data_IF_446422098692
#
_entry.id   IF_446422098692
#
_cell.length_a   1.000
_cell.length_b   1.000
_cell.length_c   1.000
_cell.angle_alpha   90.00
_cell.angle_beta   90.00
_cell.angle_gamma   90.00
#
_symmetry.space_group_name_H-M   'P 1'
#
loop_
_entity.id
_entity.type
_entity.pdbx_description
1 polymer ?
#
# COMPACT_ATOMS: atom_id res chain seq x y z
N UNK A 1 -11.46 -7.41 11.97
CA UNK A 1 -12.39 -8.87 12.12
C UNK A 1 -11.40 -10.41 12.56
N UNK A 2 -10.71 -10.85 11.82
CA UNK A 2 -10.33 -11.73 11.71
C UNK A 2 -9.63 -12.17 13.23
N UNK A 3 -9.29 -11.38 13.95
CA UNK A 3 -8.92 -11.42 15.17
C UNK A 3 -9.72 -11.76 16.26
N UNK A 4 -10.88 -10.53 16.20
CA UNK A 4 -12.18 -10.91 16.96
C UNK A 4 -13.27 -11.91 16.51
N UNK A 5 -13.03 -13.01 15.74
CA UNK A 5 -14.09 -13.74 15.70
C UNK A 5 -13.20 -15.10 15.89
N UNK A 6 -12.37 -15.05 16.07
CA UNK A 6 -10.97 -16.05 16.61
C UNK A 6 -10.45 -16.94 15.26
N UNK A 7 -10.41 -15.98 14.13
CA UNK A 7 -9.94 -16.62 12.56
C UNK A 7 -8.47 -16.77 12.93
N UNK A 8 -7.99 -16.41 14.11
CA UNK A 8 -6.39 -15.75 13.52
C UNK A 8 -6.47 -14.23 13.02
N UNK A 9 -5.04 -13.79 13.01
CA UNK A 9 -4.63 -12.47 13.13
C UNK A 9 -3.84 -12.21 14.17
N UNK A 10 -3.92 -10.82 14.66
CA UNK A 10 -2.82 -9.90 15.31
C UNK A 10 -3.34 -9.51 16.50
N UNK A 11 -3.71 -9.66 17.78
CA UNK A 11 -4.02 -8.95 18.67
C UNK A 11 -3.38 -7.01 18.93
N UNK A 12 -2.00 -6.96 18.57
CA UNK A 12 -1.10 -5.71 18.25
C UNK A 12 -2.08 -4.91 17.01
N UNK A 13 -2.22 -5.78 15.66
CA UNK A 13 -3.12 -5.04 15.06
C UNK A 13 -4.42 -4.45 15.36
N UNK A 14 -5.09 -5.42 15.94
CA UNK A 14 -6.43 -5.18 16.24
C UNK A 14 -6.63 -4.25 17.33
N UNK A 15 -5.86 -4.27 18.31
CA UNK A 15 -5.64 -2.87 19.47
C UNK A 15 -4.97 -1.38 18.76
N UNK A 16 -4.35 -1.56 17.82
CA UNK A 16 -3.71 -0.26 16.84
C UNK A 16 -4.69 0.48 15.93
N UNK A 17 -5.64 -0.65 15.39
CA UNK A 17 -6.80 0.25 14.47
C UNK A 17 -7.38 0.65 15.39
N UNK A 18 -8.30 -0.10 16.45
CA UNK A 18 -8.72 0.58 17.48
C UNK A 18 -8.37 1.73 17.52
N UNK A 19 -7.07 1.91 18.58
CA UNK A 19 -6.80 3.22 19.06
C UNK A 19 -6.95 3.98 18.08
N UNK A 20 -6.72 3.93 16.62
CA UNK A 20 -6.39 4.74 15.64
C UNK A 20 -7.49 5.19 15.08
N UNK A 21 -8.73 4.27 15.58
CA UNK A 21 -10.13 4.96 14.79
C UNK A 21 -11.07 5.38 16.77
N UNK A 22 -10.54 4.97 17.20
CA UNK A 22 -11.31 5.53 18.59
C UNK A 22 -12.64 4.68 18.45
N UNK A 23 -12.10 3.42 18.22
CA UNK A 23 -13.78 2.20 18.56
C UNK A 23 -13.15 1.13 19.36
N UNK A 24 -13.91 0.46 19.53
CA UNK A 24 -14.07 -0.25 20.73
C UNK A 24 -14.41 -1.70 20.98
N UNK A 25 -15.59 -1.61 19.68
CA UNK A 25 -16.29 -3.20 19.30
C UNK A 25 -15.58 -2.96 18.28
N UNK A 26 -15.88 -4.61 17.66
CA UNK A 26 -16.23 -5.28 16.04
C UNK A 26 -17.27 -4.72 15.32
N UNK A 27 -18.31 -4.22 16.39
CA UNK A 27 -19.59 -3.63 15.73
C UNK A 27 -19.51 -2.27 15.38
N UNK A 28 -18.99 -1.80 16.35
CA UNK A 28 -18.28 -0.19 15.47
C UNK A 28 -17.09 0.03 14.49
N UNK A 29 -16.27 -0.88 14.65
CA UNK A 29 -15.45 -1.03 13.61
C UNK A 29 -15.90 -1.42 11.60
N UNK A 30 -16.72 -2.22 12.18
CA UNK A 30 -18.17 -2.39 11.24
C UNK A 30 -18.88 -1.28 10.40
N UNK A 31 -19.29 -0.71 11.54
CA UNK A 31 -20.36 1.08 11.23
C UNK A 31 -19.38 2.09 10.83
N UNK A 32 -17.50 1.85 11.05
CA UNK A 32 -17.02 2.79 10.73
C UNK A 32 -16.70 2.22 9.32
N UNK A 33 -16.54 1.17 8.56
CA UNK A 33 -16.14 0.83 7.10
C UNK A 33 -17.10 0.69 6.28
N UNK A 34 -18.46 0.65 6.70
CA UNK A 34 -19.40 0.82 6.19
C UNK A 34 -20.70 1.90 5.96
N UNK A 35 -20.20 2.85 6.98
CA UNK A 35 -21.10 4.15 7.50
C UNK A 35 -20.98 5.17 6.31
N UNK A 36 -21.20 5.65 6.16
CA UNK A 36 -21.75 6.66 5.06
C UNK A 36 -20.85 7.93 4.72
N UNK A 37 -20.28 8.27 6.25
CA UNK A 37 -19.65 9.35 6.39
C UNK A 37 -18.01 8.97 6.03
N UNK A 38 -17.98 7.78 5.97
CA UNK A 38 -16.74 7.13 6.26
C UNK A 38 -15.88 7.22 4.60
N UNK A 39 -15.05 7.84 4.49
CA UNK A 39 -14.45 7.89 3.09
C UNK A 39 -13.20 7.00 2.67
N UNK A 40 -12.87 6.87 2.05
CA UNK A 40 -11.26 5.94 1.37
C UNK A 40 -10.38 6.72 2.14
N UNK A 41 -9.75 7.96 2.18
CA UNK A 41 -9.03 8.39 3.20
C UNK A 41 -8.81 8.00 4.57
N UNK A 42 -10.48 7.82 4.55
CA UNK A 42 -9.98 7.79 6.56
C UNK A 42 -9.67 5.92 6.86
N UNK A 43 -10.15 5.22 5.76
CA UNK A 43 -9.48 3.88 5.59
C UNK A 43 -8.32 4.17 5.33
N UNK A 44 -7.50 4.65 4.15
CA UNK A 44 -6.20 4.55 3.88
C UNK A 44 -5.19 5.65 5.13
N UNK A 45 -5.65 5.62 6.15
CA UNK A 45 -4.70 6.59 7.37
C UNK A 45 -4.31 5.11 8.29
N UNK A 46 -4.97 4.18 7.92
CA UNK A 46 -4.84 2.81 8.38
C UNK A 46 -3.38 1.87 8.46
N UNK A 47 -3.27 2.69 6.89
CA UNK A 47 -1.91 2.28 6.94
C UNK A 47 -0.80 2.61 7.41
N UNK A 48 -0.76 3.47 8.07
CA UNK A 48 -0.22 4.24 9.20
C UNK A 48 0.43 3.02 9.96
N UNK A 49 -0.78 2.65 10.89
CA UNK A 49 -0.58 1.40 11.88
C UNK A 49 0.07 0.59 11.43
N UNK A 50 -0.36 -0.01 10.10
CA UNK A 50 0.49 -1.48 9.50
C UNK A 50 1.90 -1.36 9.07
N UNK A 51 2.20 -0.33 8.84
CA UNK A 51 3.74 0.15 8.69
C UNK A 51 4.79 0.48 9.70
N UNK A 52 3.79 1.09 11.02
CA UNK A 52 4.14 0.79 12.32
C UNK A 52 4.39 -0.41 12.82
N UNK A 53 3.22 -1.17 12.82
CA UNK A 53 3.89 -2.10 13.38
C UNK A 53 4.34 -3.58 12.75
N UNK A 54 4.40 -3.36 11.25
CA UNK A 54 5.87 -4.22 10.98
C UNK A 54 7.16 -3.49 10.90
N UNK A 55 7.19 -2.79 11.01
CA UNK A 55 8.47 -2.07 11.24
C UNK A 55 8.63 -2.26 13.01
N UNK A 56 7.80 -2.70 13.96
CA UNK A 56 8.46 -3.47 14.96
C UNK A 56 8.24 -4.80 14.98
N UNK A 57 8.24 -5.54 13.90
CA UNK A 57 8.44 -6.73 13.76
C UNK A 57 7.05 -7.76 14.04
N UNK A 58 6.07 -7.00 14.10
CA UNK A 58 4.59 -7.86 13.99
C UNK A 58 4.17 -8.25 12.24
N UNK A 59 4.13 -9.86 12.74
CA UNK A 59 4.07 -10.70 11.46
C UNK A 59 3.16 -10.30 11.01
N UNK A 60 1.76 -10.24 11.22
CA UNK A 60 0.25 -10.01 10.68
C UNK A 60 0.79 -8.80 9.50
N UNK A 61 1.37 -7.76 10.04
CA UNK A 61 1.54 -6.45 9.68
C UNK A 61 2.46 -6.48 8.40
N UNK A 62 3.42 -7.43 8.60
CA UNK A 62 4.44 -7.92 7.57
C UNK A 62 3.74 -8.31 6.52
N UNK A 63 3.48 -9.47 6.68
CA UNK A 63 2.21 -10.40 5.51
C UNK A 63 1.10 -9.43 4.86
N UNK A 64 0.69 -8.65 6.11
CA UNK A 64 -0.34 -7.43 4.63
C UNK A 64 0.67 -6.90 3.54
N UNK A 65 1.61 -6.21 4.08
CA UNK A 65 2.47 -5.51 3.15
C UNK A 65 3.14 -6.64 2.46
N UNK A 66 3.45 -7.33 2.40
CA UNK A 66 4.24 -8.74 1.54
C UNK A 66 3.20 -8.60 0.42
N UNK A 67 1.92 -9.51 0.63
CA UNK A 67 0.59 -9.84 -0.15
C UNK A 67 0.55 -8.64 -0.85
N UNK A 68 0.30 -6.91 -0.71
CA UNK A 68 0.20 -5.74 -1.46
C UNK A 68 1.11 -5.30 -2.14
N UNK A 69 2.31 -5.87 -1.44
CA UNK A 69 3.44 -5.60 -2.41
C UNK A 69 3.24 -6.85 -4.21
N UNK A 70 3.09 -7.96 -3.57
CA UNK A 70 3.07 -8.81 -4.84
C UNK A 70 1.79 -8.54 -5.87
N UNK A 71 1.19 -8.22 -5.37
CA UNK A 71 0.13 -7.94 -6.24
C UNK A 71 0.33 -6.88 -6.99
N UNK A 72 0.86 -5.46 -7.08
CA UNK A 72 1.65 -4.54 -7.51
C UNK A 72 2.91 -5.31 -8.70
N UNK A 73 3.62 -6.44 -7.91
CA UNK A 73 4.46 -7.13 -9.28
C UNK A 73 3.79 -7.88 -9.86
N UNK A 74 2.53 -8.45 -9.64
CA UNK A 74 1.47 -8.76 -10.30
C UNK A 74 0.45 -8.11 -11.48
N UNK A 75 0.28 -6.35 -11.51
CA UNK A 75 0.28 -5.99 -11.90
C UNK A 75 1.23 -5.29 -12.61
N UNK A 76 2.65 -5.26 -12.51
CA UNK A 76 3.25 -4.44 -13.09
C UNK A 76 3.99 -5.91 -14.53
N UNK A 77 4.10 -6.88 -13.76
CA UNK A 77 4.29 -7.97 -15.40
C UNK A 77 3.03 -8.39 -15.99
N UNK A 78 1.54 -8.05 -15.57
CA UNK A 78 0.84 -8.38 -16.56
C UNK A 78 1.15 -6.41 -17.76
N UNK A 79 1.39 -5.50 -17.37
CA UNK A 79 1.42 -4.54 -18.37
C UNK A 79 2.48 -4.49 -18.81
N UNK A 80 3.84 -4.93 -18.61
CA UNK A 80 4.68 -5.00 -19.54
C UNK A 80 4.91 -6.49 -20.41
N UNK A 81 4.43 -8.11 -20.22
CA UNK A 81 3.78 -8.60 -21.15
C UNK A 81 2.97 -7.68 -22.20
N UNK A 82 1.71 -7.44 -21.70
CA UNK A 82 0.93 -6.46 -22.67
C UNK A 82 1.77 -5.61 -23.62
N UNK A 83 2.63 -4.83 -23.24
CA UNK A 83 3.43 -3.25 -24.01
C UNK A 83 4.79 -4.71 -24.79
N UNK A 84 4.79 -5.55 -24.48
CA UNK A 84 6.32 -6.43 -24.98
C UNK A 84 7.44 -5.59 -24.49
N UNK A 85 7.32 -5.10 -23.18
CA UNK A 85 8.68 -4.29 -22.23
C UNK A 85 9.36 -4.71 -21.22
N UNK A 86 9.89 -5.99 -21.44
CA UNK A 86 10.26 -6.94 -20.74
C UNK A 86 11.49 -5.30 -19.71
N UNK A 87 11.70 -5.82 -18.34
CA UNK A 87 12.53 -5.47 -17.56
C UNK A 87 12.85 -3.89 -17.40
N UNK A 88 11.69 -3.34 -18.39
CA UNK A 88 11.77 -1.75 -17.97
C UNK A 88 12.23 -1.13 -16.76
N UNK A 89 12.83 0.20 -16.53
CA UNK A 89 12.35 0.71 -15.26
C UNK A 89 11.55 0.92 -14.88
N UNK A 90 11.37 0.77 -13.35
CA UNK A 90 10.42 0.88 -13.09
C UNK A 90 9.96 2.32 -11.95
N UNK A 91 9.35 3.11 -11.96
CA UNK A 91 9.38 4.45 -11.07
C UNK A 91 8.37 3.91 -9.95
N UNK A 92 8.46 4.50 -8.74
CA UNK A 92 7.53 4.02 -7.59
C UNK A 92 7.44 5.57 -7.12
N UNK A 93 5.89 5.68 -7.35
CA UNK A 93 5.58 7.19 -7.00
C UNK A 93 4.00 6.79 -5.95
N UNK A 94 3.62 7.76 -5.08
CA UNK A 94 2.46 7.82 -4.63
C UNK A 94 3.12 7.78 -3.06
N UNK A 95 2.25 8.38 -1.92
CA UNK A 95 2.53 8.92 -0.80
C UNK A 95 3.26 7.16 0.14
N UNK A 96 3.10 6.68 0.01
CA UNK A 96 3.43 5.50 0.90
C UNK A 96 5.19 4.57 -0.31
N UNK A 97 5.09 5.73 -1.10
CA UNK A 97 6.79 4.87 -2.04
C UNK A 97 7.47 5.70 -2.20
N UNK A 98 7.01 6.88 -1.65
CA UNK A 98 7.99 8.23 -1.61
C UNK A 98 9.20 8.13 -1.09
N UNK A 99 8.83 7.15 0.37
CA UNK A 99 9.57 7.69 1.49
C UNK A 99 10.17 5.94 2.07
N UNK A 100 11.22 6.20 2.48
CA UNK A 100 11.72 4.54 2.45
C UNK A 100 10.88 4.40 4.14
N UNK A 101 10.17 2.64 3.87
CA UNK A 101 9.25 2.26 4.70
C UNK A 101 9.39 0.85 4.25
N UNK A 102 8.94 -0.20 5.28
CA UNK A 102 8.81 -1.12 5.35
C UNK A 102 8.07 -2.07 4.27
N UNK A 103 6.92 -1.00 3.68
CA UNK A 103 6.09 -1.42 2.66
C UNK A 103 6.29 -0.95 1.12
N UNK A 104 7.41 0.10 0.64
CA UNK A 104 8.45 0.06 -0.25
C UNK A 104 9.62 -1.12 -0.22
N UNK A 105 10.25 -1.25 0.66
CA UNK A 105 11.09 -2.58 0.90
C UNK A 105 10.53 -3.75 0.25
N UNK A 106 9.27 -4.05 0.64
CA UNK A 106 8.68 -5.18 0.54
C UNK A 106 8.30 -5.30 -0.97
N UNK A 107 7.57 -3.72 -2.06
CA UNK A 107 7.67 -3.25 -3.05
C UNK A 107 9.14 -3.80 -4.05
N UNK A 108 9.98 -3.11 -4.10
CA UNK A 108 11.55 -3.05 -4.61
C UNK A 108 11.80 -4.53 -4.50
N UNK A 109 11.80 -5.78 -3.30
CA UNK A 109 11.85 -6.91 -3.28
C UNK A 109 11.05 -7.57 -4.32
N UNK A 110 9.53 -7.17 -4.46
CA UNK A 110 9.10 -8.36 -4.97
C UNK A 110 8.65 -7.94 -6.75
N UNK A 111 9.27 -6.31 -7.00
CA UNK A 111 9.54 -6.22 -8.55
C UNK A 111 10.81 -6.65 -8.87
N UNK A 112 11.87 -7.11 -8.08
CA UNK A 112 13.12 -7.12 -8.76
C UNK A 112 13.19 -8.18 -9.06
N UNK A 113 12.66 -8.87 -9.86
CA UNK A 113 12.59 -9.99 -11.06
C UNK A 113 11.70 -9.02 -12.40
N UNK A 114 11.18 -8.22 -12.06
CA UNK A 114 10.45 -7.48 -13.33
C UNK A 114 11.31 -6.00 -14.17
N UNK A 115 12.30 -5.96 -13.26
CA UNK A 115 13.45 -4.25 -13.73
C UNK A 115 13.73 -3.47 -12.37
N UNK A 116 14.51 -2.83 -12.90
CA UNK A 116 14.87 -1.79 -11.67
C UNK A 116 13.97 -0.78 -11.29
N UNK A 117 13.63 -1.07 -10.06
CA UNK A 117 12.96 -0.08 -9.36
C UNK A 117 14.20 1.75 -9.15
N UNK A 118 13.21 2.83 -9.59
CA UNK A 118 13.81 4.26 -9.15
C UNK A 118 12.72 5.24 -8.43
N UNK A 119 13.68 6.72 -8.29
CA UNK A 119 12.49 6.83 -8.05
C UNK A 119 12.28 8.22 -9.58
N UNK A 120 10.91 8.66 -9.35
CA UNK A 120 10.88 9.61 -10.72
C UNK A 120 11.65 10.41 -10.96
N UNK A 121 12.19 11.05 -12.18
CA UNK A 121 13.41 12.22 -12.43
C UNK A 121 12.09 13.49 -11.94
N UNK A 122 10.97 13.75 -12.07
CA UNK A 122 10.33 14.62 -11.81
C UNK A 122 8.94 14.30 -11.35
N UNK A 123 8.40 15.49 -10.45
CA UNK A 123 6.92 14.91 -9.75
C UNK A 123 5.85 14.73 -11.05
N UNK A 124 4.64 14.95 -10.74
CA UNK A 124 3.26 14.19 -11.27
C UNK A 124 3.01 15.55 -12.39
N UNK A 125 3.16 16.67 -11.63
CA UNK A 125 2.59 17.76 -12.04
C UNK A 125 3.54 18.16 -13.10
N UNK A 126 4.52 18.48 -13.36
CA UNK A 126 6.05 18.09 -14.56
C UNK A 126 5.22 17.69 -15.49
N UNK A 127 5.29 16.31 -15.23
CA UNK A 127 4.57 14.93 -15.79
C UNK A 127 3.22 15.33 -17.12
N UNK A 128 2.36 15.45 -15.95
CA UNK A 128 1.48 16.24 -16.90
C UNK A 128 1.22 17.64 -17.72
N UNK A 129 2.19 18.59 -17.30
CA UNK A 129 2.39 19.67 -18.07
C UNK A 129 2.89 19.65 -19.73
N UNK A 130 3.80 18.37 -19.04
CA UNK A 130 4.92 18.31 -20.60
C UNK A 130 3.54 17.30 -21.34
N UNK A 131 2.94 16.20 -21.16
CA UNK A 131 2.14 16.01 -21.47
C UNK A 131 1.11 17.07 -22.44
N UNK A 132 0.89 17.84 -21.69
CA UNK A 132 -0.07 19.17 -22.25
C UNK A 132 0.44 19.94 -23.44
N UNK A 133 2.06 19.49 -22.99
CA UNK A 133 2.48 20.52 -24.00
C UNK A 133 2.99 19.83 -25.79
N UNK A 134 2.56 18.67 -25.31
CA UNK A 134 3.08 17.51 -26.28
C UNK A 134 1.83 17.50 -27.57
N UNK A 135 0.77 17.86 -26.83
CA UNK A 135 -0.25 17.65 -27.44
C UNK A 135 -1.11 18.78 -27.84
N UNK A 136 -0.31 19.96 -28.03
CA UNK A 136 -1.18 21.37 -28.06
C UNK A 136 -0.22 21.23 -29.89
#
# INVERSE_FOLDING_TARGET
VRFLDGRGGSKALCHGIFENLGVSSAEELVRFVYGQETNKSDIAKLSGVVLALAGQGENTSAEILTQGAEEIACMVKAVQNRLNLPNCPIALLGGLLESENPYRQAVEKALAPYGKTQYPCHDALWGAAQMAWELA
#
